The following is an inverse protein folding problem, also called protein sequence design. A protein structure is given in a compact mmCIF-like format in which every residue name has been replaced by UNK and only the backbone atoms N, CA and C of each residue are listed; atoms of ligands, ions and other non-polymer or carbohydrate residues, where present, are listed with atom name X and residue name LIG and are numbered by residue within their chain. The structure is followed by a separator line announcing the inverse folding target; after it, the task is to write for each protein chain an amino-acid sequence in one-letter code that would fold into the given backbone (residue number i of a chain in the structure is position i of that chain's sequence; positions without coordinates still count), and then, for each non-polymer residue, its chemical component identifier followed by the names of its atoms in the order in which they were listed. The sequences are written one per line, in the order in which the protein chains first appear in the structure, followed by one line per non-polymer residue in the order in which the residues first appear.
data_IF_373239024187
#
_entry.id   IF_373239024187
#
_cell.length_a   1.000
_cell.length_b   1.000
_cell.length_c   1.000
_cell.angle_alpha   90.00
_cell.angle_beta   90.00
_cell.angle_gamma   90.00
#
_symmetry.space_group_name_H-M   'P 1'
#
loop_
_entity.id
_entity.type
_entity.pdbx_description
1 polymer ?
#
# COMPACT_ATOMS: atom_id res chain seq x y z
N UNK A 1 29.17 16.51 -15.64
CA UNK A 1 27.75 15.49 -15.77
C UNK A 1 26.88 15.96 -14.69
N UNK A 2 25.90 16.62 -15.45
CA UNK A 2 24.89 16.93 -13.93
C UNK A 2 24.18 15.45 -13.64
N UNK A 3 24.18 14.94 -12.82
CA UNK A 3 23.21 13.35 -12.56
C UNK A 3 22.52 14.50 -11.82
N UNK A 4 20.65 14.75 -12.60
CA UNK A 4 19.47 14.70 -11.71
C UNK A 4 19.54 14.45 -10.08
N UNK A 5 19.92 15.05 -9.23
CA UNK A 5 19.25 14.08 -7.78
C UNK A 5 17.95 13.84 -7.60
N UNK A 6 18.25 12.50 -7.73
CA UNK A 6 16.70 12.03 -7.45
C UNK A 6 15.81 12.36 -6.93
N UNK A 7 14.87 12.17 -6.49
CA UNK A 7 13.84 12.63 -5.61
C UNK A 7 14.31 12.15 -4.22
N UNK A 8 14.80 13.22 -3.04
CA UNK A 8 14.90 12.84 -1.94
C UNK A 8 13.97 11.80 -0.82
N UNK A 9 14.21 10.51 -1.41
CA UNK A 9 13.43 9.44 -0.93
C UNK A 9 14.20 9.11 0.06
N UNK A 10 13.21 8.91 1.80
CA UNK A 10 13.62 8.54 2.64
C UNK A 10 14.14 6.68 2.08
N UNK A 11 14.38 6.32 1.30
CA UNK A 11 14.18 4.59 1.04
C UNK A 11 15.62 5.10 0.00
N UNK A 12 16.25 3.94 -0.06
CA UNK A 12 17.54 3.89 -0.98
C UNK A 12 17.22 2.68 -2.13
N UNK A 13 17.64 2.74 -3.09
CA UNK A 13 17.49 1.79 -4.19
C UNK A 13 16.98 0.24 -4.12
N UNK A 14 18.10 -0.28 -2.95
CA UNK A 14 17.55 -1.80 -2.98
C UNK A 14 16.16 -2.00 -2.08
N UNK A 15 15.63 -0.82 -1.54
CA UNK A 15 14.40 -0.79 -0.41
C UNK A 15 13.20 -0.21 -1.25
N UNK A 16 13.31 0.34 -2.24
CA UNK A 16 12.22 0.61 -3.33
C UNK A 16 12.05 -0.90 -4.39
N UNK A 17 13.27 -1.16 -4.62
CA UNK A 17 13.28 -2.70 -5.38
C UNK A 17 12.21 -3.52 -4.88
N UNK A 18 12.39 -3.61 -3.51
CA UNK A 18 11.85 -4.69 -2.68
C UNK A 18 10.66 -4.04 -2.62
N UNK A 19 10.42 -2.80 -2.37
CA UNK A 19 8.82 -2.09 -2.36
C UNK A 19 8.07 -2.80 -3.79
N UNK A 20 8.76 -2.54 -4.95
CA UNK A 20 8.16 -2.71 -6.96
C UNK A 20 7.73 -4.08 -6.70
N UNK A 21 8.94 -4.78 -6.26
CA UNK A 21 9.45 -6.31 -6.02
C UNK A 21 7.27 -6.65 -5.86
N UNK A 22 7.44 -6.77 -4.38
CA UNK A 22 5.89 -6.66 -3.60
C UNK A 22 4.55 -6.25 -4.41
N UNK A 23 5.00 -5.14 -4.56
CA UNK A 23 3.60 -4.70 -5.55
C UNK A 23 3.49 -5.29 -6.42
N UNK A 24 4.50 -5.64 -7.41
CA UNK A 24 4.43 -6.59 -8.77
C UNK A 24 3.48 -7.97 -8.45
N UNK A 25 4.31 -8.74 -7.79
CA UNK A 25 3.98 -9.68 -7.37
C UNK A 25 2.35 -9.51 -6.51
N UNK A 26 2.35 -9.52 -5.75
CA UNK A 26 0.47 -9.11 -5.17
C UNK A 26 -0.55 -8.27 -6.40
N UNK A 27 0.16 -7.57 -7.11
CA UNK A 27 -0.92 -7.33 -8.52
C UNK A 27 -1.15 -9.11 -9.40
N UNK A 28 -0.27 -9.36 -9.84
CA UNK A 28 -0.05 -10.03 -10.21
C UNK A 28 -0.23 -11.47 -9.90
N UNK A 29 -0.06 -12.04 -8.39
CA UNK A 29 -1.10 -13.15 -7.95
C UNK A 29 -2.80 -12.62 -8.12
N UNK A 30 -3.12 -11.67 -7.63
CA UNK A 30 -4.74 -11.53 -6.83
C UNK A 30 -5.79 -11.08 -8.69
N UNK A 31 -5.03 -10.55 -9.51
CA UNK A 31 -5.52 -9.59 -10.04
C UNK A 31 -5.90 -8.09 -10.12
N UNK A 32 -5.64 -7.61 -8.61
CA UNK A 32 -5.75 -6.31 -8.05
C UNK A 32 -5.07 -5.65 -8.16
N UNK A 33 -5.27 -3.94 -8.16
CA UNK A 33 -4.71 -2.96 -8.89
C UNK A 33 -3.96 -2.73 -7.30
N UNK A 34 -2.91 -2.89 -6.63
CA UNK A 34 -2.12 -2.07 -5.64
C UNK A 34 -0.92 -1.14 -5.65
N UNK A 35 -1.39 0.03 -4.75
CA UNK A 35 -0.84 1.03 -5.14
C UNK A 35 -0.39 1.49 -3.39
N UNK A 36 1.22 2.13 -3.40
CA UNK A 36 1.11 2.74 -2.30
C UNK A 36 1.46 3.83 -2.32
N UNK A 37 1.18 4.88 -1.41
CA UNK A 37 1.26 6.26 -1.00
C UNK A 37 2.20 6.46 0.39
N UNK A 38 3.21 7.32 0.15
CA UNK A 38 3.78 7.90 1.29
C UNK A 38 3.88 9.44 1.15
N UNK A 39 3.34 9.76 2.30
CA UNK A 39 2.69 11.22 2.15
C UNK A 39 1.90 12.05 3.33
N UNK A 40 2.34 13.12 3.23
CA UNK A 40 1.10 13.72 3.91
C UNK A 40 -0.66 13.53 3.17
N UNK A 41 -1.53 13.03 4.40
CA UNK A 41 -2.85 12.85 3.91
C UNK A 41 -3.60 14.24 4.15
N UNK A 42 -3.19 15.11 4.60
CA UNK A 42 -4.06 16.38 5.14
C UNK A 42 -4.87 16.15 6.29
N UNK A 43 -5.92 16.88 6.16
CA UNK A 43 -7.04 16.73 7.38
C UNK A 43 -7.65 15.54 8.35
N UNK A 44 -7.86 15.29 6.70
CA UNK A 44 -8.74 14.26 6.72
C UNK A 44 -8.19 12.86 6.10
N UNK A 45 -7.58 11.97 6.73
CA UNK A 45 -6.61 10.75 6.46
C UNK A 45 -7.46 10.39 4.94
N UNK A 46 -8.69 9.78 5.74
CA UNK A 46 -9.80 8.41 4.79
C UNK A 46 -10.04 9.12 3.80
N UNK A 47 -10.12 10.56 3.47
CA UNK A 47 -10.95 11.37 2.19
C UNK A 47 -9.60 10.91 1.60
N UNK A 48 -8.79 11.63 1.76
CA UNK A 48 -7.35 11.61 0.95
C UNK A 48 -6.91 10.30 0.36
N UNK A 49 -7.05 9.40 0.94
CA UNK A 49 -7.17 7.85 1.05
C UNK A 49 -8.22 7.24 -0.32
N UNK A 50 -9.42 7.59 -0.22
CA UNK A 50 -10.17 7.59 -0.96
C UNK A 50 -9.91 8.15 -2.23
N UNK A 51 -9.71 9.60 -2.23
CA UNK A 51 -9.40 10.18 -3.28
C UNK A 51 -8.17 9.60 -3.94
N UNK A 52 -6.86 9.01 -3.64
CA UNK A 52 -6.06 8.61 -3.78
C UNK A 52 -6.51 7.43 -4.81
N UNK A 53 -7.28 6.38 -4.41
CA UNK A 53 -7.58 4.91 -5.07
C UNK A 53 -8.71 5.36 -6.28
N UNK A 54 -9.95 6.69 -6.02
CA UNK A 54 -10.24 7.02 -7.10
C UNK A 54 -9.49 7.68 -8.53
N UNK A 55 -8.35 7.55 -8.26
CA UNK A 55 -7.53 8.25 -8.77
C UNK A 55 -6.71 7.31 -9.41
N UNK A 56 -7.03 6.25 -9.64
CA UNK A 56 -6.23 5.23 -10.21
C UNK A 56 -6.54 4.71 -11.93
N UNK A 57 -6.42 3.80 -12.24
CA UNK A 57 -6.78 3.64 -13.73
C UNK A 57 -8.02 2.57 -13.63
N UNK A 58 -7.86 1.68 -12.30
CA UNK A 58 -9.01 1.14 -12.18
C UNK A 58 -9.61 1.34 -10.60
N UNK A 59 -10.08 1.77 -10.43
CA UNK A 59 -10.40 1.54 -8.50
C UNK A 59 -11.79 0.88 -8.12
N UNK A 60 -12.27 0.61 -9.21
CA UNK A 60 -13.05 -1.35 -8.86
C UNK A 60 -12.34 -2.42 -8.28
N UNK A 61 -11.43 -2.58 -8.57
CA UNK A 61 -10.17 -3.66 -8.63
C UNK A 61 -9.07 -3.29 -7.48
N UNK A 62 -8.88 -1.89 -7.06
CA UNK A 62 -7.69 -0.91 -6.38
C UNK A 62 -7.46 -1.38 -5.11
N UNK A 63 -6.55 -1.11 -4.89
CA UNK A 63 -6.06 -1.58 -3.26
C UNK A 63 -5.08 -0.28 -3.06
N UNK A 64 -5.55 0.97 -2.02
CA UNK A 64 -4.31 1.77 -1.79
C UNK A 64 -3.69 1.68 -0.09
N UNK A 65 -2.81 1.48 -0.16
CA UNK A 65 -2.03 1.72 1.10
C UNK A 65 -1.32 3.07 1.20
N UNK A 66 -2.04 3.88 2.07
CA UNK A 66 -1.69 5.30 2.42
C UNK A 66 -1.50 5.31 3.53
N UNK A 67 -0.11 5.64 3.61
CA UNK A 67 0.80 6.32 4.84
C UNK A 67 1.20 7.29 5.01
N UNK A 68 1.02 8.10 6.26
CA UNK A 68 1.88 9.08 6.90
C UNK A 68 2.46 9.18 7.93
N UNK A 69 3.82 9.04 8.24
CA UNK A 69 4.74 8.56 9.26
C UNK A 69 4.82 10.21 10.42
N UNK A 70 4.24 10.84 9.48
CA UNK A 70 4.39 12.49 10.23
C UNK A 70 3.30 12.45 11.08
N UNK A 71 2.25 11.97 10.62
CA UNK A 71 0.78 12.17 11.30
C UNK A 71 0.23 10.58 12.01
N UNK A 72 1.37 9.63 11.60
CA UNK A 72 1.07 8.35 12.61
C UNK A 72 0.01 7.70 11.97
N UNK A 73 -0.76 7.64 10.89
CA UNK A 73 -1.67 7.41 10.33
C UNK A 73 -1.87 6.54 9.04
N UNK A 74 -2.62 5.15 8.90
CA UNK A 74 -2.71 4.16 8.07
C UNK A 74 -3.65 3.90 7.55
N UNK A 75 -4.18 4.30 5.98
CA UNK A 75 -5.24 4.22 5.41
C UNK A 75 -4.86 2.88 4.69
N UNK A 76 -6.04 2.10 4.79
CA UNK A 76 -6.33 0.83 3.52
C UNK A 76 -7.33 0.91 3.29
N UNK A 77 -7.66 1.38 1.57
CA UNK A 77 -8.85 1.80 1.05
C UNK A 77 -8.88 0.77 0.05
N UNK A 78 -10.17 -0.23 -0.43
CA UNK A 78 -10.40 -0.94 -0.93
C UNK A 78 -11.53 -0.66 -2.07
N UNK A 79 -11.26 -0.96 -3.48
CA UNK A 79 -12.14 -0.96 -4.31
C UNK A 79 -13.74 -1.72 -4.10
N UNK A 80 -14.77 -1.22 -4.91
CA UNK A 80 -16.00 -2.06 -4.86
C UNK A 80 -16.06 -3.46 -5.18
N UNK A 81 -14.95 -3.66 -6.41
CA UNK A 81 -14.67 -4.99 -6.53
C UNK A 81 -13.93 -6.03 -5.59
N UNK A 82 -12.29 -4.96 -5.38
CA UNK A 82 -11.29 -5.92 -4.15
C UNK A 82 -11.80 -6.08 -2.87
N UNK A 83 -13.43 -5.63 -2.46
CA UNK A 83 -13.28 -5.58 -0.70
C UNK A 83 -14.38 -6.83 -1.19
N UNK A 84 -14.85 -7.43 -2.00
CA UNK A 84 -15.50 -9.04 -2.10
C UNK A 84 -13.91 -9.82 -1.28
N UNK A 85 -12.60 -9.43 -1.96
CA UNK A 85 -11.87 -10.51 -1.95
C UNK A 85 -11.36 -10.18 -0.63
N UNK A 86 -10.87 -8.55 -0.28
CA UNK A 86 -10.02 -8.32 0.91
C UNK A 86 -11.05 -7.52 1.90
N UNK A 87 -11.90 -8.04 2.45
CA UNK A 87 -12.03 -8.15 3.88
C UNK A 87 -12.10 -7.11 4.55
N UNK A 88 -12.72 -6.19 5.40
CA UNK A 88 -12.41 -5.29 6.46
C UNK A 88 -10.88 -6.16 7.55
N UNK A 89 -11.80 -7.05 7.42
CA UNK A 89 -10.30 -8.00 9.25
C UNK A 89 -9.17 -8.31 8.08
N UNK A 90 -8.80 -8.60 7.22
CA UNK A 90 -7.74 -8.62 6.72
C UNK A 90 -6.68 -7.57 6.37
N UNK A 91 -7.87 -6.16 5.97
CA UNK A 91 -7.08 -4.88 6.39
C UNK A 91 -6.85 -4.65 7.19
N UNK A 92 -7.42 -4.70 8.38
CA UNK A 92 -6.94 -4.42 9.51
C UNK A 92 -6.12 -5.55 10.11
N UNK A 93 -5.58 -6.34 9.70
CA UNK A 93 -4.72 -7.41 10.42
C UNK A 93 -3.73 -6.58 9.50
N UNK A 94 -3.46 -6.16 8.65
CA UNK A 94 -2.24 -5.74 7.81
C UNK A 94 -1.82 -4.02 8.33
N UNK A 95 -2.99 -3.73 8.72
CA UNK A 95 -2.57 -2.46 9.47
C UNK A 95 -1.68 -2.70 10.71
N UNK A 96 -2.29 -3.51 11.61
CA UNK A 96 -1.91 -4.15 12.64
C UNK A 96 -0.19 -4.39 12.84
N UNK A 97 -0.05 -5.58 12.03
CA UNK A 97 1.68 -5.61 11.45
C UNK A 97 1.83 -4.42 10.98
N UNK A 98 1.84 -3.39 10.07
CA UNK A 98 2.61 -2.35 9.68
C UNK A 98 2.88 -1.69 11.14
N UNK A 99 2.07 -0.91 11.73
CA UNK A 99 2.23 -0.78 12.94
C UNK A 99 3.23 -1.27 14.16
N UNK A 100 3.20 -2.25 13.47
CA UNK A 100 4.60 -3.01 14.40
C UNK A 100 5.85 -2.69 13.95
N UNK A 101 5.93 -2.86 12.75
CA UNK A 101 6.89 -2.89 12.00
C UNK A 101 7.45 -1.43 11.91
N UNK A 102 6.72 -0.42 12.10
CA UNK A 102 7.07 0.87 12.07
C UNK A 102 7.52 1.55 12.91
N UNK A 103 7.07 0.71 14.48
CA UNK A 103 7.41 1.43 15.44
C UNK A 103 9.26 0.74 16.11
N UNK A 104 9.31 -0.21 14.93
CA UNK A 104 10.79 -0.71 15.20
C UNK A 104 11.35 0.07 14.06
N UNK A 105 11.02 1.05 13.51
CA UNK A 105 11.67 1.90 12.41
C UNK A 105 11.79 1.00 10.82
N UNK A 106 10.89 -0.20 10.86
CA UNK A 106 11.29 -1.05 9.32
C UNK A 106 9.93 -0.34 8.35
N UNK A 107 10.03 0.58 8.35
CA UNK A 107 8.81 1.37 6.73
C UNK A 107 9.01 0.32 5.93
N UNK A 108 9.86 -0.13 5.26
CA UNK A 108 10.05 -1.13 3.60
C UNK A 108 9.36 -2.53 3.85
N UNK A 109 10.39 -3.13 5.66
CA UNK A 109 9.71 -4.16 5.83
C UNK A 109 8.08 -4.86 6.35
N UNK A 110 7.51 -3.24 6.54
CA UNK A 110 5.89 -3.37 7.12
C UNK A 110 5.30 -2.92 5.78
N UNK A 111 5.58 -2.25 5.09
CA UNK A 111 4.89 -2.58 3.93
C UNK A 111 4.78 -3.46 2.72
N UNK A 112 6.31 -4.13 2.43
CA UNK A 112 6.59 -5.43 1.81
C UNK A 112 5.35 -6.54 2.73
N UNK A 113 5.33 -6.33 4.45
CA UNK A 113 4.89 -7.78 4.46
C UNK A 113 3.09 -7.48 4.62
N UNK A 114 2.86 -6.40 4.23
CA UNK A 114 1.27 -5.60 4.31
C UNK A 114 0.86 -6.84 3.09
N UNK A 115 1.41 -6.05 1.71
CA UNK A 115 1.40 -5.79 0.25
C UNK A 115 0.91 -7.87 0.52
N UNK A 116 2.09 -8.99 1.47
CA UNK A 116 2.30 -9.94 0.89
C UNK A 116 0.93 -10.41 1.71
N UNK A 117 0.52 -9.81 3.05
CA UNK A 117 -0.71 -10.01 4.06
C UNK A 117 -1.85 -9.97 3.25
N UNK A 118 -2.04 -8.70 2.65
CA UNK A 118 -3.17 -8.43 1.68
C UNK A 118 -3.48 -9.78 0.33
N UNK A 119 -2.43 -9.52 -0.19
CA UNK A 119 -2.13 -10.59 -1.30
C UNK A 119 -2.63 -12.24 -1.45
N UNK A 120 -2.35 -12.68 0.46
CA UNK A 120 -2.66 -13.87 0.88
C UNK A 120 -4.48 -13.45 0.68
N UNK A 121 -4.58 -12.93 1.15
CA UNK A 121 -6.03 -12.55 1.55
C UNK A 121 -7.04 -12.93 0.00
N UNK A 122 -6.54 -11.79 -0.68
CA UNK A 122 -7.20 -11.78 -1.98
C UNK A 122 -7.68 -13.06 -2.66
N UNK A 123 -6.43 -13.98 -2.51
CA UNK A 123 -6.26 -15.03 -3.77
C UNK A 123 -6.23 -14.84 -4.74
N UNK A 124 -6.41 -15.91 -5.35
CA UNK A 124 -6.01 -15.76 -7.12
C UNK A 124 -7.46 -15.13 -7.45
N UNK A 125 -7.65 -14.64 -8.83
CA UNK A 125 -8.93 -14.37 -9.18
C UNK A 125 -9.58 -15.39 -9.58
N UNK A 126 -10.92 -15.39 -9.08
CA UNK A 126 -11.69 -16.73 -9.14
C UNK A 126 -12.17 -15.88 -10.74
N UNK A 127 -11.78 -17.29 -11.90
CA UNK A 127 -12.52 -17.67 -13.07
C UNK A 127 -13.80 -17.50 -13.56
#
# INVERSE_FOLDING_TARGET
MYEPAGPISPFTTQQLARLDEALTLASRETGLDFSVYLGDLGEDTRVTAEALLSSTDNPADGVVIAVSPGQRAIEVVTGSQARHRLPDRGAKLAVASMVASFKEGDLIGGLVNALRMLSDQAGAPQH
#
